data_IF_977877998554
#
_entry.id   IF_977877998554
#
_cell.length_a   1.000
_cell.length_b   1.000
_cell.length_c   1.000
_cell.angle_alpha   90.00
_cell.angle_beta   90.00
_cell.angle_gamma   90.00
#
_symmetry.space_group_name_H-M   'P 1'
#
loop_
_entity.id
_entity.type
_entity.pdbx_description
1 polymer ?
#
# COMPACT_ATOMS: atom_id res chain seq x y z
N UNK A 1 -11.41 21.65 10.90
CA UNK A 1 -10.15 21.93 11.70
C UNK A 1 -8.67 22.11 11.05
N UNK A 2 -7.99 23.16 10.88
CA UNK A 2 -6.88 23.27 10.29
C UNK A 2 -6.27 21.99 10.35
N UNK A 3 -5.49 21.74 9.27
CA UNK A 3 -4.61 20.36 9.47
C UNK A 3 -3.75 20.85 7.69
N UNK A 4 -2.75 19.73 7.13
CA UNK A 4 -1.85 19.95 6.26
C UNK A 4 -2.51 19.02 5.01
N UNK A 5 -2.30 19.38 4.43
CA UNK A 5 -3.02 18.49 3.01
C UNK A 5 -1.83 19.15 1.74
N UNK A 6 -1.63 17.83 0.94
CA UNK A 6 -0.64 17.77 -0.34
C UNK A 6 -0.52 18.91 -1.19
N UNK A 7 0.17 20.02 -1.68
CA UNK A 7 -0.56 20.80 -2.86
C UNK A 7 -0.24 19.71 -4.00
N UNK A 8 -0.64 20.42 -5.20
CA UNK A 8 -0.81 19.22 -6.82
C UNK A 8 0.51 19.53 -7.42
N UNK A 9 1.50 20.52 -6.97
CA UNK A 9 2.65 20.36 -7.66
C UNK A 9 3.72 19.81 -7.13
N UNK A 10 3.34 18.73 -6.03
CA UNK A 10 4.08 17.31 -5.36
C UNK A 10 3.40 15.77 -5.53
N UNK A 11 2.48 16.27 -6.11
CA UNK A 11 1.77 15.07 -6.55
C UNK A 11 1.38 14.12 -5.89
N UNK A 12 0.98 14.40 -4.29
CA UNK A 12 0.76 13.85 -3.18
C UNK A 12 1.91 12.83 -2.52
N UNK A 13 3.33 12.78 -3.58
CA UNK A 13 4.00 11.86 -3.12
C UNK A 13 5.41 11.88 -1.56
N UNK A 14 4.88 10.56 -1.25
CA UNK A 14 5.48 10.52 0.56
C UNK A 14 4.74 11.03 1.47
N UNK A 15 2.88 11.97 0.90
CA UNK A 15 2.41 11.99 2.06
C UNK A 15 1.52 11.53 2.43
N UNK A 16 1.62 11.14 3.38
CA UNK A 16 0.03 9.98 4.23
C UNK A 16 -0.71 10.66 5.03
N UNK A 17 -1.65 11.39 4.72
CA UNK A 17 -2.62 12.38 5.33
C UNK A 17 -3.03 11.52 7.00
N UNK A 18 -3.87 9.98 6.58
CA UNK A 18 -4.15 9.80 7.46
C UNK A 18 -3.26 9.56 9.13
N UNK A 19 -2.10 9.61 8.33
CA UNK A 19 -0.74 8.89 9.63
C UNK A 19 -0.49 10.63 10.14
N UNK A 20 -0.45 11.48 9.57
CA UNK A 20 0.28 12.88 9.56
C UNK A 20 1.55 12.59 8.83
N UNK A 21 1.95 11.81 8.21
CA UNK A 21 3.40 11.40 7.51
C UNK A 21 4.11 12.19 6.78
N UNK A 22 4.96 12.39 6.23
CA UNK A 22 5.17 12.97 5.17
C UNK A 22 7.27 12.31 4.97
N UNK A 23 7.04 11.36 3.93
CA UNK A 23 8.26 10.22 3.42
C UNK A 23 9.03 11.65 2.30
N UNK A 24 10.28 12.07 2.91
CA UNK A 24 11.04 12.84 1.52
C UNK A 24 12.42 12.61 1.38
N UNK A 25 12.54 12.65 0.32
CA UNK A 25 14.18 12.13 0.11
C UNK A 25 14.69 13.54 0.24
N UNK A 26 16.15 13.56 0.56
CA UNK A 26 17.34 14.08 0.77
C UNK A 26 17.39 15.18 -0.27
N UNK A 27 17.49 15.86 -0.05
CA UNK A 27 17.57 17.23 -0.99
C UNK A 27 16.51 17.49 -2.31
N UNK A 28 15.21 17.19 -1.59
CA UNK A 28 14.42 17.30 -2.18
C UNK A 28 13.03 18.09 -1.82
N UNK A 29 11.54 18.49 -2.04
CA UNK A 29 10.92 19.87 -1.32
C UNK A 29 9.42 18.47 -1.41
N UNK A 30 8.53 19.16 -0.43
CA UNK A 30 6.81 19.07 -0.87
C UNK A 30 6.51 20.49 -0.88
N UNK A 31 5.80 20.45 -1.59
CA UNK A 31 4.68 21.74 -1.06
C UNK A 31 3.67 21.38 -0.64
N UNK A 32 3.12 21.71 0.53
CA UNK A 32 1.69 21.42 1.51
C UNK A 32 0.97 22.76 1.70
N UNK A 33 -0.29 22.75 1.59
CA UNK A 33 -1.10 23.68 2.16
C UNK A 33 -1.79 23.60 3.93
N UNK A 34 -1.21 24.49 4.52
CA UNK A 34 -1.84 24.48 5.71
C UNK A 34 -3.22 25.15 5.64
N UNK A 35 -4.02 24.49 5.75
CA UNK A 35 -5.70 24.96 5.93
C UNK A 35 -6.15 25.52 7.40
N UNK A 36 -6.93 26.91 6.76
CA UNK A 36 -7.60 27.50 8.41
C UNK A 36 -5.95 28.00 8.54
N UNK A 37 -4.69 28.16 8.54
CA UNK A 37 -3.59 28.42 9.15
C UNK A 37 -2.91 30.04 9.06
N UNK A 38 -3.67 30.87 8.94
CA UNK A 38 -2.99 32.59 8.48
C UNK A 38 -1.64 32.80 9.59
N UNK A 39 -2.48 32.88 10.89
CA UNK A 39 -1.93 33.33 12.06
C UNK A 39 -1.32 32.23 12.47
N UNK A 40 -0.73 31.06 12.15
CA UNK A 40 -0.08 29.91 13.15
C UNK A 40 1.32 30.06 12.77
N UNK A 41 1.85 29.78 14.03
CA UNK A 41 3.55 29.94 14.15
C UNK A 41 3.90 28.39 13.85
N UNK A 42 4.61 28.76 12.58
CA UNK A 42 5.24 26.83 12.23
C UNK A 42 6.40 26.66 12.51
N UNK A 43 6.84 25.44 13.08
CA UNK A 43 7.81 24.97 13.38
C UNK A 43 8.41 23.79 12.67
N UNK A 44 9.79 23.34 12.82
CA UNK A 44 10.21 22.36 12.74
C UNK A 44 11.42 22.09 14.15
N UNK A 45 10.84 20.91 14.70
CA UNK A 45 12.09 20.31 16.12
C UNK A 45 13.31 19.69 15.42
N UNK A 46 13.73 19.47 14.21
CA UNK A 46 15.26 18.94 14.17
C UNK A 46 15.57 19.64 12.39
N UNK A 47 15.70 20.60 12.52
CA UNK A 47 16.25 20.98 11.41
C UNK A 47 17.61 20.72 10.93
N UNK A 48 17.83 20.02 11.54
CA UNK A 48 19.05 19.44 10.40
C UNK A 48 18.48 18.15 9.73
N UNK A 49 17.41 17.71 9.91
CA UNK A 49 16.97 16.76 9.13
C UNK A 49 16.07 17.25 8.02
N UNK A 50 15.30 18.05 8.79
CA UNK A 50 14.23 18.94 7.28
C UNK A 50 14.18 20.31 8.12
N UNK A 51 14.05 21.23 6.69
CA UNK A 51 13.62 23.07 6.83
C UNK A 51 12.57 23.02 6.38
N UNK A 52 12.29 24.52 6.25
CA UNK A 52 10.38 24.87 5.79
C UNK A 52 10.56 26.16 5.56
N UNK A 53 10.13 26.47 4.54
CA UNK A 53 9.89 27.80 4.64
C UNK A 53 8.54 28.13 4.00
N UNK A 54 7.66 29.62 3.78
CA UNK A 54 6.73 29.89 3.29
C UNK A 54 7.00 29.61 1.89
N UNK A 55 6.18 29.23 0.85
CA UNK A 55 5.96 29.70 -0.35
C UNK A 55 5.10 30.51 -0.77
N UNK A 56 5.61 30.88 -2.14
CA UNK A 56 3.89 31.92 -2.99
C UNK A 56 2.98 30.99 -2.83
N UNK A 57 1.71 31.07 -2.72
CA UNK A 57 0.45 30.89 -3.09
C UNK A 57 0.37 30.37 -4.80
N UNK A 58 0.14 29.00 -4.82
CA UNK A 58 0.65 29.25 -5.92
C UNK A 58 -1.23 28.98 -6.82
N UNK A 59 -0.97 28.25 -7.94
CA UNK A 59 -2.36 27.80 -8.35
C UNK A 59 -3.37 26.58 -7.00
N UNK A 60 -4.21 26.83 -6.80
CA UNK A 60 -4.99 25.58 -5.94
C UNK A 60 -5.92 24.63 -7.03
N UNK A 61 -5.77 24.81 -8.48
CA UNK A 61 -5.86 24.31 -9.57
C UNK A 61 -5.72 22.33 -9.19
N UNK A 62 -6.53 22.00 -9.18
CA UNK A 62 -6.29 20.24 -9.18
C UNK A 62 -5.86 19.85 -7.83
N UNK A 63 -5.85 20.96 -6.52
CA UNK A 63 -5.77 20.74 -5.05
C UNK A 63 -7.67 20.03 -4.86
N UNK A 64 -7.11 18.27 -4.41
CA UNK A 64 -8.48 18.26 -4.49
C UNK A 64 -8.87 18.59 -2.59
N UNK A 65 -9.84 19.87 -2.44
CA UNK A 65 -9.96 20.62 -1.79
C UNK A 65 -11.31 20.32 -1.43
N UNK A 66 -11.95 20.28 0.05
CA UNK A 66 -13.84 20.35 0.25
C UNK A 66 -14.02 21.77 0.31
N UNK A 67 -15.25 21.53 0.38
CA UNK A 67 -16.23 22.82 -0.15
C UNK A 67 -16.01 23.40 1.10
N UNK A 68 -15.39 23.25 2.20
CA UNK A 68 -15.09 24.04 3.70
C UNK A 68 -13.53 24.43 3.03
N UNK A 69 -13.10 23.60 3.40
CA UNK A 69 -11.44 23.92 2.76
C UNK A 69 -11.05 25.23 1.73
N UNK A 70 -12.11 25.18 0.52
CA UNK A 70 -11.86 26.54 -0.60
C UNK A 70 -12.46 27.32 -0.01
N UNK A 71 -12.74 27.46 1.31
CA UNK A 71 -13.76 28.79 1.70
C UNK A 71 -12.33 29.38 2.99
N UNK A 72 -11.12 28.20 3.06
CA UNK A 72 -10.59 28.88 4.31
C UNK A 72 -9.10 29.49 3.70
N UNK A 73 -8.41 30.12 4.68
CA UNK A 73 -7.23 30.88 4.40
C UNK A 73 -6.29 29.66 4.44
N UNK A 74 -5.59 29.32 2.92
CA UNK A 74 -4.39 28.62 2.28
C UNK A 74 -3.36 29.01 3.07
N UNK A 75 -2.23 28.82 3.59
CA UNK A 75 -0.31 28.97 3.64
C UNK A 75 -0.05 27.55 3.02
N UNK A 76 1.09 28.03 2.27
CA UNK A 76 1.58 26.99 1.51
C UNK A 76 3.12 26.79 2.26
N UNK A 77 3.07 26.38 2.19
CA UNK A 77 4.67 25.58 3.13
C UNK A 77 5.69 25.21 2.39
N UNK A 78 6.50 24.77 1.95
CA UNK A 78 7.60 24.42 1.26
C UNK A 78 8.73 23.49 2.55
N UNK A 79 8.40 22.47 2.53
CA UNK A 79 9.20 21.26 3.55
C UNK A 79 10.35 21.07 2.44
N UNK A 80 12.08 21.16 2.87
CA UNK A 80 12.73 20.51 2.33
C UNK A 80 13.35 19.27 3.51
N UNK A 81 13.68 18.21 2.39
CA UNK A 81 14.64 16.76 3.33
C UNK A 81 16.25 17.31 3.68
N UNK A 82 17.22 17.72 4.23
CA UNK A 82 17.84 17.99 4.42
C UNK A 82 19.15 16.98 4.44
N UNK A 83 18.96 15.87 5.31
CA UNK A 83 19.53 14.95 5.93
C UNK A 83 18.20 13.20 6.92
N UNK A 84 18.96 12.85 5.66
CA UNK A 84 18.67 11.40 6.45
C UNK A 84 18.18 11.24 7.89
N UNK A 85 16.79 10.83 8.65
CA UNK A 85 16.84 10.91 9.65
C UNK A 85 14.91 11.06 9.70
N UNK A 86 15.08 11.79 11.17
CA UNK A 86 12.87 12.30 11.58
C UNK A 86 12.72 13.51 12.48
N UNK A 87 12.01 14.56 11.58
CA UNK A 87 12.05 15.71 12.51
C UNK A 87 10.36 15.77 12.71
N UNK A 88 9.69 16.71 13.04
CA UNK A 88 8.43 16.53 13.06
C UNK A 88 8.48 18.79 12.86
N UNK A 89 6.95 18.59 11.95
CA UNK A 89 6.52 19.81 11.95
C UNK A 89 5.35 20.33 12.55
N UNK A 90 4.95 20.88 13.45
CA UNK A 90 3.93 21.25 13.88
C UNK A 90 3.43 22.75 13.91
N UNK A 91 2.50 23.21 14.42
CA UNK A 91 1.52 24.85 14.14
C UNK A 91 0.69 24.91 15.11
N UNK A 92 1.13 26.25 15.97
CA UNK A 92 0.84 26.57 17.08
C UNK A 92 -0.15 27.63 17.03
N UNK A 93 -1.20 27.98 17.98
CA UNK A 93 -1.71 28.94 17.92
C UNK A 93 -0.53 30.38 18.45
N UNK A 94 -0.72 31.66 18.41
CA UNK A 94 -0.36 32.33 19.57
C UNK A 94 -0.11 32.51 20.78
N UNK A 95 -0.86 31.53 21.33
CA UNK A 95 -0.69 30.79 22.94
C UNK A 95 0.25 30.37 23.38
N UNK A 96 0.62 29.47 21.99
CA UNK A 96 1.58 28.50 22.39
C UNK A 96 1.25 27.18 22.16
N UNK A 97 -0.47 27.21 21.66
CA UNK A 97 -1.28 25.54 21.89
C UNK A 97 -1.13 25.02 20.72
N UNK A 98 -0.42 23.55 20.49
CA UNK A 98 -0.37 23.03 19.00
C UNK A 98 -2.28 23.45 18.57
N UNK A 99 -2.06 23.57 17.46
CA UNK A 99 -3.62 23.19 16.57
C UNK A 99 -3.79 22.82 15.62
N UNK A 100 -2.67 21.67 15.10
CA UNK A 100 -2.65 20.95 14.08
C UNK A 100 -1.87 19.52 14.74
N UNK A 101 -2.72 18.29 14.37
CA UNK A 101 -2.08 17.22 14.47
C UNK A 101 -0.47 17.52 13.89
N UNK A 102 1.05 16.92 14.50
CA UNK A 102 1.93 16.97 14.25
C UNK A 102 2.09 16.45 13.77
N UNK A 103 2.73 16.59 12.02
CA UNK A 103 3.22 16.29 10.84
C UNK A 103 4.95 15.39 10.88
N UNK A 104 4.80 14.11 10.84
CA UNK A 104 6.03 13.18 11.15
C UNK A 104 6.86 13.42 9.43
N UNK A 105 7.65 13.67 9.67
CA UNK A 105 8.65 13.90 8.55
C UNK A 105 9.51 12.99 8.37
N UNK A 106 10.02 11.83 7.62
CA UNK A 106 10.90 11.38 7.29
C UNK A 106 11.27 10.88 6.21
N UNK A 107 12.97 11.50 6.51
CA UNK A 107 13.85 12.45 5.35
C UNK A 107 14.75 10.67 5.03
N UNK A 108 14.55 10.46 3.87
CA UNK A 108 14.76 8.92 3.28
C UNK A 108 16.11 9.34 2.07
N UNK A 109 17.33 8.57 2.14
CA UNK A 109 18.06 8.26 0.88
C UNK A 109 17.67 7.86 -0.28
N UNK A 110 16.24 7.22 -0.37
CA UNK A 110 16.07 7.06 -1.84
C UNK A 110 15.15 8.27 -2.81
N UNK A 111 14.88 8.31 -4.33
CA UNK A 111 14.40 9.43 -4.99
C UNK A 111 12.81 8.45 -4.95
N UNK A 112 11.96 7.94 -4.51
CA UNK A 112 10.47 6.91 -4.49
C UNK A 112 9.75 7.66 -3.35
N UNK A 113 10.33 8.53 -2.18
CA UNK A 113 10.12 8.89 -1.52
C UNK A 113 8.89 8.18 -0.12
N UNK A 114 10.19 6.76 -0.27
CA UNK A 114 9.43 5.59 0.70
C UNK A 114 10.71 4.99 1.26
N UNK A 115 10.13 4.53 2.26
CA UNK A 115 11.13 4.04 3.47
C UNK A 115 11.02 2.90 3.57
N UNK A 116 10.35 1.34 2.90
CA UNK A 116 10.68 0.05 2.24
C UNK A 116 11.45 0.30 1.33
N UNK A 117 12.79 -0.10 1.05
CA UNK A 117 13.49 0.44 -0.28
C UNK A 117 13.68 -1.10 -0.99
N UNK A 118 14.75 -1.42 -1.82
CA UNK A 118 14.13 -2.56 -2.54
C UNK A 118 15.53 -3.72 -2.35
N UNK A 119 14.71 -4.42 -2.14
CA UNK A 119 14.84 -5.77 -1.76
C UNK A 119 15.24 -5.89 -0.21
N UNK A 120 13.52 -5.62 0.43
CA UNK A 120 12.70 -5.36 1.49
C UNK A 120 13.66 -4.72 2.60
N UNK A 121 14.64 -3.26 2.04
CA UNK A 121 15.28 -3.43 3.46
C UNK A 121 14.72 -1.86 3.83
N UNK A 122 14.19 -1.66 5.53
CA UNK A 122 13.36 -1.03 5.81
C UNK A 122 14.31 0.02 6.35
N UNK A 123 13.85 1.59 6.30
CA UNK A 123 14.54 2.32 7.09
C UNK A 123 14.68 2.31 9.08
N UNK A 124 15.24 2.56 9.82
CA UNK A 124 14.90 2.35 11.36
C UNK A 124 13.53 2.55 11.67
N UNK A 125 13.16 3.66 11.34
CA UNK A 125 12.08 4.44 11.56
C UNK A 125 10.77 2.77 11.35
N UNK A 126 10.49 2.69 9.84
CA UNK A 126 9.56 1.58 9.59
C UNK A 126 9.92 0.61 10.28
N UNK A 127 11.12 -0.01 10.43
CA UNK A 127 11.52 -1.25 11.15
C UNK A 127 11.01 -1.27 12.61
N UNK A 128 11.13 -0.26 13.07
CA UNK A 128 10.17 -0.05 14.63
C UNK A 128 9.02 -0.16 14.44
N UNK A 129 8.56 0.70 13.55
CA UNK A 129 6.78 0.30 13.53
C UNK A 129 6.46 -0.71 12.99
N UNK A 130 6.83 -1.78 12.35
CA UNK A 130 7.17 -3.37 11.78
C UNK A 130 7.35 -4.15 12.92
N UNK A 131 8.28 -4.21 13.90
CA UNK A 131 8.40 -4.93 14.96
C UNK A 131 7.42 -4.47 15.66
N UNK A 132 7.27 -3.96 15.81
CA UNK A 132 5.20 -3.71 17.03
C UNK A 132 4.64 -4.21 16.29
N UNK A 133 4.13 -4.79 15.23
CA UNK A 133 3.05 -4.81 14.56
C UNK A 133 2.34 -6.44 14.66
N UNK A 134 1.62 -7.02 14.17
CA UNK A 134 1.16 -8.07 13.43
C UNK A 134 2.18 -8.74 12.93
N UNK A 135 2.39 -9.63 11.86
CA UNK A 135 2.75 -10.25 10.68
C UNK A 135 1.84 -9.34 9.62
N UNK A 136 1.02 -9.56 9.58
CA UNK A 136 -0.90 -9.06 8.89
C UNK A 136 -0.30 -7.37 9.01
N UNK A 137 -0.32 -6.63 9.79
CA UNK A 137 -0.50 -5.08 10.15
C UNK A 137 0.80 -4.69 9.59
N UNK A 138 1.83 -5.32 9.62
CA UNK A 138 3.22 -4.88 8.77
C UNK A 138 2.96 -5.05 7.77
N UNK A 139 2.46 -6.32 7.21
CA UNK A 139 2.56 -6.55 5.31
C UNK A 139 1.46 -4.93 4.97
N UNK A 140 0.17 -4.88 5.68
CA UNK A 140 -0.17 -3.43 5.27
C UNK A 140 0.47 -2.21 5.61
N UNK A 141 1.09 -2.07 6.75
CA UNK A 141 2.11 -1.21 6.74
C UNK A 141 2.81 -0.72 5.87
N UNK A 142 3.86 -1.91 5.18
CA UNK A 142 4.60 -1.33 4.07
C UNK A 142 3.99 -1.07 2.74
N UNK A 143 2.87 -1.74 2.39
CA UNK A 143 2.26 -1.25 1.30
C UNK A 143 1.38 -0.25 1.06
N UNK A 144 1.00 0.14 2.33
CA UNK A 144 0.44 1.84 2.70
C UNK A 144 2.30 2.90 2.19
N UNK A 145 3.30 2.31 2.66
CA UNK A 145 4.35 3.18 2.70
C UNK A 145 4.46 3.63 1.04
N UNK A 146 4.60 1.87 0.39
CA UNK A 146 4.60 1.98 -1.61
C UNK A 146 3.39 2.68 -1.72
N UNK A 147 2.03 2.63 -1.50
CA UNK A 147 1.21 3.54 -2.10
C UNK A 147 1.07 5.14 -1.77
N UNK A 148 1.70 5.56 -0.93
CA UNK A 148 1.92 6.91 -1.04
C UNK A 148 3.38 7.51 -1.64
N UNK A 149 3.71 6.41 -1.98
CA UNK A 149 5.23 6.57 -2.67
C UNK A 149 5.42 7.43 -4.11
N UNK A 150 6.20 8.14 -4.50
CA UNK A 150 6.21 8.31 -5.81
C UNK A 150 6.01 7.15 -7.15
N UNK A 151 5.95 5.99 -6.46
CA UNK A 151 5.79 5.06 -7.75
C UNK A 151 4.55 4.19 -7.54
N UNK A 152 3.59 4.41 -6.38
CA UNK A 152 2.32 4.16 -5.74
C UNK A 152 1.69 5.15 -6.55
N UNK A 153 1.59 6.61 -6.66
CA UNK A 153 1.39 7.79 -7.03
C UNK A 153 1.73 8.06 -8.21
N UNK A 154 1.98 7.10 -8.95
CA UNK A 154 2.43 7.24 -10.54
C UNK A 154 1.12 7.09 -11.39
N UNK A 155 0.72 7.43 -12.72
CA UNK A 155 -0.40 7.32 -13.21
C UNK A 155 0.19 5.94 -14.20
N UNK A 156 1.20 5.83 -14.38
CA UNK A 156 1.65 5.22 -15.45
C UNK A 156 2.31 3.74 -14.63
N UNK A 157 1.70 2.71 -15.04
CA UNK A 157 2.03 1.17 -14.81
C UNK A 157 3.62 1.14 -14.74
N UNK A 158 4.03 0.29 -13.82
CA UNK A 158 5.07 0.70 -12.96
C UNK A 158 6.48 0.48 -14.19
N UNK A 159 7.96 1.13 -14.18
CA UNK A 159 8.74 1.16 -14.48
C UNK A 159 9.83 -0.27 -14.16
N UNK A 160 9.07 -1.61 -14.41
CA UNK A 160 9.58 -2.69 -14.22
C UNK A 160 10.73 -2.63 -12.57
N UNK A 161 10.26 -1.99 -11.38
CA UNK A 161 11.30 -1.94 -10.49
C UNK A 161 11.26 -3.02 -9.72
N UNK A 162 10.54 -4.13 -9.51
CA UNK A 162 10.18 -5.25 -8.92
C UNK A 162 10.51 -6.51 -9.56
N UNK A 163 10.51 -6.84 -11.18
CA UNK A 163 11.14 -7.61 -11.66
C UNK A 163 11.17 -6.83 -13.21
N UNK A 164 11.58 -7.47 -14.12
CA UNK A 164 11.83 -6.86 -15.63
C UNK A 164 10.90 -6.91 -15.98
N UNK A 165 11.10 -6.03 -17.37
CA UNK A 165 9.42 -5.18 -18.20
C UNK A 165 8.90 -6.31 -18.74
N UNK A 166 7.14 -6.34 -18.53
CA UNK A 166 6.74 -7.44 -18.75
C UNK A 166 6.40 -8.33 -17.91
N UNK A 167 6.97 -8.46 -16.97
CA UNK A 167 6.58 -9.58 -15.74
C UNK A 167 4.92 -8.85 -15.04
N UNK A 168 3.98 -9.78 -14.23
CA UNK A 168 3.02 -9.32 -13.71
C UNK A 168 3.46 -8.74 -12.25
N UNK A 169 3.07 -6.66 -12.38
CA UNK A 169 3.82 -6.27 -11.61
C UNK A 169 3.20 -6.31 -10.43
N UNK A 170 2.04 -6.84 -10.37
CA UNK A 170 1.08 -6.80 -8.66
C UNK A 170 1.83 -7.78 -8.10
N UNK A 171 1.65 -8.93 -8.53
CA UNK A 171 2.16 -10.51 -7.67
C UNK A 171 3.56 -9.91 -7.45
N UNK A 172 4.00 -9.54 -8.00
CA UNK A 172 5.84 -8.91 -7.14
C UNK A 172 5.12 -7.55 -6.26
N UNK A 173 4.62 -6.89 -6.47
CA UNK A 173 4.53 -5.78 -5.58
C UNK A 173 4.12 -6.71 -3.94
N UNK A 174 3.31 -8.26 -4.18
CA UNK A 174 2.81 -8.29 -2.89
C UNK A 174 3.85 -9.18 -1.99
N UNK A 175 4.35 -9.84 -3.07
CA UNK A 175 5.94 -10.70 -2.83
C UNK A 175 6.62 -9.57 -2.28
N UNK A 176 7.42 -8.53 -2.33
CA UNK A 176 7.83 -7.51 -2.18
C UNK A 176 7.28 -7.21 -0.69
N UNK A 177 6.00 -6.89 -0.58
CA UNK A 177 5.77 -6.47 1.16
C UNK A 177 5.81 -8.27 2.17
N UNK A 178 5.53 -9.38 1.42
CA UNK A 178 6.05 -10.20 2.13
C UNK A 178 7.28 -10.26 2.82
N UNK A 179 8.72 -10.08 1.60
CA UNK A 179 9.67 -10.37 1.65
C UNK A 179 10.21 -8.97 2.85
N UNK A 180 9.89 -7.92 2.51
CA UNK A 180 10.68 -6.61 3.51
C UNK A 180 9.75 -7.05 4.97
N UNK A 181 8.82 -7.55 5.58
CA UNK A 181 7.99 -7.63 6.49
C UNK A 181 8.76 -9.25 7.36
N UNK A 182 8.80 -9.76 6.40
CA UNK A 182 9.86 -11.40 6.93
C UNK A 182 11.43 -11.37 7.34
N UNK A 183 11.71 -10.14 6.17
CA UNK A 183 13.34 -9.85 6.84
C UNK A 183 13.15 -9.25 7.65
N UNK A 184 12.40 -8.00 8.20
CA UNK A 184 12.50 -7.04 9.33
C UNK A 184 12.16 -7.82 10.74
N UNK A 185 11.06 -9.04 10.70
CA UNK A 185 10.82 -10.05 11.48
C UNK A 185 11.40 -10.85 11.71
N UNK A 186 12.82 -11.37 10.52
CA UNK A 186 13.64 -12.62 11.10
C UNK A 186 12.84 -13.60 10.73
N UNK A 187 11.93 -13.93 9.86
CA UNK A 187 10.92 -15.31 9.42
C UNK A 187 11.69 -15.37 8.56
N UNK A 188 10.49 -16.76 7.93
CA UNK A 188 11.08 -17.02 6.25
C UNK A 188 9.83 -16.20 5.77
N UNK A 189 10.27 -16.21 4.26
CA UNK A 189 8.99 -15.76 3.70
C UNK A 189 7.89 -16.67 3.22
N UNK A 190 6.49 -16.87 3.12
CA UNK A 190 5.73 -18.45 3.48
C UNK A 190 5.70 -18.62 1.73
N UNK A 191 5.94 -17.85 0.96
CA UNK A 191 5.70 -17.70 -0.53
C UNK A 191 7.66 -17.52 -1.32
N UNK A 192 8.35 -17.73 -0.59
CA UNK A 192 10.18 -18.24 -1.21
C UNK A 192 10.56 -17.15 -1.65
N UNK A 193 11.47 -17.09 -2.28
CA UNK A 193 12.51 -16.26 -2.05
C UNK A 193 11.79 -15.37 -3.43
N UNK A 194 12.51 -13.87 -3.73
CA UNK A 194 12.19 -13.00 -5.07
C UNK A 194 12.85 -13.79 -6.25
N UNK A 195 13.91 -14.91 -5.74
CA UNK A 195 14.48 -14.97 -7.63
C UNK A 195 13.53 -16.15 -8.49
N UNK A 196 13.33 -15.22 -9.13
CA UNK A 196 12.61 -15.35 -10.75
C UNK A 196 11.63 -16.33 -10.37
N UNK A 197 12.25 -18.18 -10.29
CA UNK A 197 11.51 -19.26 -10.33
C UNK A 197 10.95 -19.62 -8.99
N UNK A 198 11.06 -19.24 -7.85
CA UNK A 198 10.81 -19.40 -6.53
C UNK A 198 10.01 -18.72 -6.31
N UNK A 199 9.35 -17.52 -6.63
CA UNK A 199 8.40 -16.44 -6.47
C UNK A 199 7.08 -17.22 -6.97
N UNK A 200 5.85 -17.55 -5.57
CA UNK A 200 5.10 -18.26 -5.79
C UNK A 200 3.79 -16.91 -6.52
N UNK A 201 4.32 -15.54 -5.86
CA UNK A 201 3.30 -14.88 -6.59
C UNK A 201 3.00 -14.46 -7.39
N UNK A 202 4.11 -14.30 -8.32
CA UNK A 202 4.61 -13.80 -9.77
C UNK A 202 3.54 -14.56 -10.68
N UNK A 203 2.69 -14.80 -10.31
CA UNK A 203 0.90 -14.96 -10.83
C UNK A 203 0.33 -16.12 -10.01
N UNK A 204 -1.15 -15.89 -9.93
CA UNK A 204 -1.92 -16.15 -9.26
C UNK A 204 -2.37 -17.53 -9.61
N UNK A 205 -2.21 -18.07 -10.81
CA UNK A 205 -1.61 -20.02 -10.81
C UNK A 205 -0.96 -19.93 -10.13
N UNK A 206 -0.03 -19.59 -9.82
CA UNK A 206 1.32 -19.87 -9.02
C UNK A 206 1.17 -19.48 -7.49
N UNK A 207 0.24 -18.55 -7.29
CA UNK A 207 -0.03 -18.49 -5.42
C UNK A 207 -0.78 -19.54 -5.69
N UNK A 208 -2.22 -19.63 -6.31
CA UNK A 208 -3.39 -21.15 -6.05
C UNK A 208 -2.06 -22.19 -5.83
N UNK A 209 -1.27 -22.51 -6.94
CA UNK A 209 0.12 -23.67 -6.85
C UNK A 209 0.18 -23.70 -5.22
N UNK A 210 1.15 -22.98 -4.45
CA UNK A 210 1.59 -22.78 -3.11
C UNK A 210 0.51 -22.98 -2.20
N UNK A 211 -0.75 -22.63 -2.06
CA UNK A 211 -1.70 -22.39 -1.08
C UNK A 211 -1.73 -24.09 -1.27
N UNK A 212 -2.09 -24.77 -2.54
CA UNK A 212 -2.44 -26.05 -2.45
C UNK A 212 -1.33 -27.47 -2.12
N UNK A 213 0.10 -26.61 -2.52
CA UNK A 213 1.21 -27.61 -2.29
C UNK A 213 1.43 -27.71 -1.03
N UNK A 214 1.25 -26.91 -0.09
CA UNK A 214 1.69 -27.08 1.43
C UNK A 214 0.57 -26.77 1.99
N UNK A 215 -0.46 -27.46 2.05
CA UNK A 215 -1.11 -27.24 3.25
C UNK A 215 -1.48 -27.09 4.56
N UNK A 216 -0.26 -27.17 5.28
CA UNK A 216 0.64 -26.66 6.42
C UNK A 216 0.66 -25.73 6.77
N UNK A 217 1.52 -24.66 5.28
CA UNK A 217 1.06 -23.43 5.63
C UNK A 217 0.04 -22.80 5.23
N UNK A 218 -0.90 -22.86 4.10
CA UNK A 218 -1.83 -22.07 3.71
C UNK A 218 -3.13 -23.49 3.75
N UNK A 219 -4.28 -22.11 3.34
CA UNK A 219 -5.68 -22.64 3.19
C UNK A 219 -6.04 -22.19 1.76
N UNK A 220 -6.56 -22.31 1.04
CA UNK A 220 -7.01 -22.14 -0.43
C UNK A 220 -8.48 -21.85 -0.50
N UNK A 221 -9.13 -20.82 -0.33
CA UNK A 221 -10.80 -20.43 -0.11
C UNK A 221 -11.46 -20.26 -1.56
N UNK A 222 -12.59 -20.60 -0.72
CA UNK A 222 -13.48 -20.46 -2.51
C UNK A 222 -12.42 -20.67 -4.22
N UNK A 223 -11.82 -21.61 -4.01
CA UNK A 223 -11.06 -22.83 -5.22
C UNK A 223 -11.59 -23.68 -4.92
N UNK A 224 -12.19 -24.48 -6.12
CA UNK A 224 -12.02 -25.90 -6.20
C UNK A 224 -12.02 -26.54 -7.79
N UNK A 225 -11.36 -27.23 -7.75
CA UNK A 225 -10.53 -28.11 -8.89
C UNK A 225 -9.42 -28.35 -9.23
N UNK A 226 -8.74 -28.87 -10.18
CA UNK A 226 -7.27 -29.18 -10.77
C UNK A 226 -6.27 -28.44 -10.47
N UNK A 227 -5.14 -28.45 -10.00
CA UNK A 227 -3.67 -28.15 -10.29
C UNK A 227 -3.89 -27.62 -11.36
N UNK A 228 -3.85 -26.23 -11.63
CA UNK A 228 -4.11 -25.55 -12.86
C UNK A 228 -2.12 -25.25 -13.57
N UNK A 229 -1.24 -25.21 -13.06
CA UNK A 229 0.25 -25.27 -13.02
C UNK A 229 0.47 -26.56 -13.44
N UNK A 230 0.01 -27.96 -13.16
CA UNK A 230 0.17 -28.98 -13.59
C UNK A 230 1.07 -30.06 -13.06
N UNK A 231 1.39 -29.51 -11.44
CA UNK A 231 2.48 -30.22 -11.15
C UNK A 231 2.28 -30.96 -9.87
N UNK A 232 1.09 -30.79 -9.33
CA UNK A 232 0.41 -31.37 -8.33
C UNK A 232 -0.30 -32.97 -8.49
N UNK A 233 -1.21 -32.84 -9.84
CA UNK A 233 -2.23 -33.72 -10.09
C UNK A 233 -2.91 -33.87 -9.10
N UNK A 234 -3.46 -32.97 -8.55
CA UNK A 234 -4.41 -32.84 -7.27
C UNK A 234 -5.50 -32.18 -7.37
N UNK A 235 -6.74 -32.46 -6.84
CA UNK A 235 -8.20 -31.76 -6.78
C UNK A 235 -8.46 -30.80 -5.41
N UNK A 236 -8.13 -29.42 -5.53
CA UNK A 236 -8.62 -28.92 -4.36
C UNK A 236 -10.15 -28.68 -4.44
N UNK A 237 -10.58 -29.30 -2.85
CA UNK A 237 -12.32 -29.21 -2.20
C UNK A 237 -12.43 -27.71 -1.99
N UNK A 238 -13.97 -27.52 -2.11
CA UNK A 238 -14.13 -26.15 -1.85
C UNK A 238 -14.20 -26.19 -0.50
N UNK A 239 -13.70 -25.06 -0.12
CA UNK A 239 -13.93 -24.27 1.40
C UNK A 239 -14.60 -22.66 1.23
N UNK A 240 -15.26 -22.69 1.80
CA UNK A 240 -16.05 -21.33 2.33
C UNK A 240 -15.20 -20.24 3.33
N UNK A 241 -15.74 -19.31 3.12
CA UNK A 241 -15.08 -18.58 4.10
C UNK A 241 -16.54 -18.47 5.32
N UNK A 242 -15.57 -18.66 6.71
CA UNK A 242 -16.06 -19.31 8.13
C UNK A 242 -15.98 -18.64 8.99
N UNK A 243 -15.96 -19.27 10.01
CA UNK A 243 -15.07 -18.72 11.51
C UNK A 243 -14.13 -19.95 11.44
N UNK A 244 -14.19 -20.75 10.84
CA UNK A 244 -13.31 -21.70 10.72
C UNK A 244 -11.98 -21.97 9.54
N UNK A 245 -12.52 -20.88 8.45
CA UNK A 245 -11.55 -20.29 7.37
C UNK A 245 -11.72 -18.84 7.22
N UNK A 246 -11.47 -17.97 8.43
CA UNK A 246 -11.71 -17.05 7.86
C UNK A 246 -11.18 -16.15 6.90
N UNK A 247 -11.49 -14.91 5.61
CA UNK A 247 -10.31 -14.40 5.13
C UNK A 247 -9.81 -13.11 5.91
N UNK A 248 -8.61 -12.89 6.01
CA UNK A 248 -7.74 -12.16 6.86
C UNK A 248 -6.88 -10.90 6.60
N UNK A 249 -7.02 -10.00 7.26
CA UNK A 249 -5.78 -8.70 6.61
C UNK A 249 -4.65 -9.43 5.77
N UNK A 250 -4.06 -9.07 5.08
CA UNK A 250 -2.58 -9.26 4.44
C UNK A 250 -2.56 -11.14 3.55
N UNK A 251 -4.08 -11.54 3.51
CA UNK A 251 -4.31 -12.58 3.43
C UNK A 251 -4.12 -12.28 1.20
N UNK A 252 -4.11 -13.49 0.71
CA UNK A 252 -3.89 -13.06 -0.97
C UNK A 252 -5.02 -13.56 -1.86
N UNK A 253 -5.35 -12.38 -2.84
CA UNK A 253 -6.70 -12.03 -3.25
C UNK A 253 -6.61 -12.60 -4.29
N UNK A 254 -7.15 -13.53 -5.13
CA UNK A 254 -6.75 -13.97 -6.67
C UNK A 254 -8.53 -13.30 -7.12
N UNK A 255 -8.86 -12.52 -8.08
CA UNK A 255 -9.60 -12.38 -8.84
C UNK A 255 -9.78 -13.15 -10.17
N UNK A 256 -10.45 -13.71 -10.32
CA UNK A 256 -10.89 -14.23 -11.30
C UNK A 256 -11.18 -13.92 -12.66
N UNK A 257 -10.65 -14.33 -13.84
CA UNK A 257 -11.58 -14.13 -15.52
C UNK A 257 -12.87 -14.15 -15.35
N UNK A 258 -13.87 -13.51 -15.85
CA UNK A 258 -14.89 -13.95 -16.40
C UNK A 258 -14.98 -15.42 -17.76
N UNK A 259 -14.01 -15.04 -18.09
CA UNK A 259 -13.81 -16.28 -19.24
C UNK A 259 -12.56 -17.79 -18.80
N UNK A 260 -13.41 -18.13 -18.25
CA UNK A 260 -12.48 -19.50 -17.49
C UNK A 260 -11.78 -19.49 -15.95
N UNK A 261 -10.68 -20.59 -15.56
CA UNK A 261 -10.16 -20.32 -14.56
C UNK A 261 -8.78 -20.07 -14.29
N UNK A 262 -8.96 -19.02 -14.83
CA UNK A 262 -7.40 -18.00 -14.91
C UNK A 262 -7.38 -16.67 -13.91
N UNK A 263 -6.22 -16.44 -13.01
CA UNK A 263 -6.35 -15.54 -12.47
C UNK A 263 -5.17 -14.61 -12.68
N UNK A 264 -5.44 -13.45 -13.44
CA UNK A 264 -5.06 -12.24 -14.07
C UNK A 264 -4.60 -11.14 -13.09
N UNK A 265 -4.70 -11.55 -11.97
CA UNK A 265 -4.36 -10.41 -11.05
C UNK A 265 -3.55 -11.19 -9.60
N UNK A 266 -3.17 -10.70 -8.47
CA UNK A 266 -2.76 -11.03 -7.30
C UNK A 266 -2.48 -9.69 -6.50
N UNK A 267 -3.65 -9.64 -5.56
CA UNK A 267 -3.76 -8.56 -4.54
C UNK A 267 -3.53 -9.04 -3.26
N UNK A 268 -3.67 -8.20 -2.15
CA UNK A 268 -3.67 -8.09 -0.68
C UNK A 268 -4.68 -8.04 -0.09
N UNK A 269 -5.08 -8.45 0.85
CA UNK A 269 -6.64 -8.02 1.64
C UNK A 269 -6.35 -6.94 2.28
N UNK A 270 -6.88 -5.66 2.24
CA UNK A 270 -6.54 -4.90 3.19
C UNK A 270 -7.80 -5.00 4.46
N UNK A 271 -8.98 -4.49 3.91
CA UNK A 271 -9.68 -4.85 5.20
C UNK A 271 -10.56 -6.06 4.69
N UNK A 272 -10.22 -7.09 5.78
CA UNK A 272 -11.03 -8.44 5.37
C UNK A 272 -12.64 -8.11 5.62
N UNK A 273 -13.33 -8.89 5.44
CA UNK A 273 -15.01 -9.14 5.80
C UNK A 273 -15.17 -9.32 6.70
N UNK A 274 -16.50 -8.57 7.15
CA UNK A 274 -17.05 -9.02 8.49
C UNK A 274 -18.17 -10.75 8.09
N UNK A 275 -17.06 -11.55 7.86
CA UNK A 275 -18.04 -12.87 6.99
C UNK A 275 -18.12 -12.95 6.18
N UNK A 276 -19.27 -12.75 5.44
CA UNK A 276 -19.30 -12.70 3.88
C UNK A 276 -19.66 -11.12 3.47
N UNK A 277 -19.89 -10.68 2.59
CA UNK A 277 -19.75 -9.47 2.18
C UNK A 277 -18.50 -8.34 1.95
N UNK A 278 -18.81 -6.96 1.89
CA UNK A 278 -17.99 -6.15 1.22
C UNK A 278 -16.49 -6.11 1.85
N UNK A 279 -15.29 -6.16 0.59
CA UNK A 279 -13.92 -6.58 1.64
C UNK A 279 -13.29 -5.22 0.70
N UNK A 280 -11.73 -4.79 1.46
CA UNK A 280 -11.03 -3.97 0.42
C UNK A 280 -9.79 -4.79 0.13
N UNK A 281 -9.15 -4.80 -1.18
CA UNK A 281 -7.61 -5.14 -0.97
C UNK A 281 -6.97 -4.04 -1.43
N UNK A 282 -5.21 -4.44 -1.25
CA UNK A 282 -4.10 -3.14 -1.60
C UNK A 282 -3.78 -4.11 -2.88
N UNK A 283 -3.74 -3.33 -3.94
CA UNK A 283 -3.79 -3.41 -5.09
C UNK A 283 -2.15 -2.90 -5.52
N UNK A 284 -1.21 -3.69 -6.38
CA UNK A 284 -0.14 -2.83 -7.29
C UNK A 284 -0.74 -3.17 -9.09
N UNK A 285 -0.28 -2.18 -9.59
CA UNK A 285 0.00 -1.98 -10.93
C UNK A 285 -1.91 -2.05 -11.55
N UNK A 286 -2.53 -1.20 -10.63
CA UNK A 286 -3.94 -0.71 -11.01
C UNK A 286 -4.21 -0.40 -12.60
N UNK A 287 -3.23 0.00 -12.91
CA UNK A 287 -3.09 0.78 -14.61
C UNK A 287 -3.39 0.00 -15.42
N UNK A 288 -2.60 -1.33 -15.30
CA UNK A 288 -2.24 -2.56 -16.14
C UNK A 288 -3.56 -3.30 -16.81
N UNK A 289 -3.35 -4.57 -17.19
CA UNK A 289 -4.42 -5.03 -18.28
C UNK A 289 -6.00 -5.52 -17.22
N UNK A 290 -5.22 -5.62 -15.72
CA UNK A 290 -6.54 -5.95 -14.94
C UNK A 290 -6.77 -4.37 -14.23
N UNK A 291 -7.94 -3.96 -14.08
CA UNK A 291 -8.07 -2.45 -13.75
C UNK A 291 -9.68 -3.48 -13.45
N UNK A 292 -10.06 -2.82 -11.98
CA UNK A 292 -10.97 -2.80 -11.48
C UNK A 292 -12.29 -1.96 -11.82
N UNK A 293 -13.36 -2.13 -11.69
CA UNK A 293 -14.69 -0.73 -12.17
C UNK A 293 -14.07 0.34 -11.29
N UNK A 294 -13.95 1.24 -11.38
CA UNK A 294 -13.91 2.29 -10.47
C UNK A 294 -12.45 2.22 -9.43
N UNK A 295 -11.87 1.99 -10.41
CA UNK A 295 -10.25 1.84 -9.87
C UNK A 295 -9.35 3.00 -10.15
N UNK A 296 -8.92 3.58 -8.87
CA UNK A 296 -8.03 4.91 -8.88
C UNK A 296 -7.08 4.77 -9.67
N UNK A 297 -6.99 5.95 -10.10
CA UNK A 297 -6.28 6.65 -11.05
C UNK A 297 -4.50 6.15 -10.84
N UNK A 298 -4.32 6.29 -9.39
CA UNK A 298 -2.74 5.34 -9.02
C UNK A 298 -2.29 4.09 -9.32
N UNK A 299 -1.18 3.77 -9.42
CA UNK A 299 -0.72 2.56 -9.93
C UNK A 299 -1.04 1.60 -8.57
N UNK A 300 -0.70 1.98 -7.12
CA UNK A 300 -1.26 1.17 -5.89
C UNK A 300 -2.22 1.53 -5.12
N UNK A 301 -3.26 1.25 -4.78
CA UNK A 301 -4.39 2.15 -4.07
C UNK A 301 -5.57 0.39 -3.47
N UNK A 302 -6.21 1.13 -2.88
CA UNK A 302 -7.15 0.29 -2.11
C UNK A 302 -8.44 0.27 -2.88
N UNK A 303 -8.59 -0.90 -3.65
CA UNK A 303 -10.02 -1.26 -4.12
C UNK A 303 -11.28 -2.02 -3.25
N UNK A 304 -12.20 -1.75 -3.23
CA UNK A 304 -13.49 -2.30 -2.62
C UNK A 304 -14.12 -3.30 -3.71
N UNK A 305 -14.43 -4.66 -2.93
CA UNK A 305 -14.80 -5.74 -3.64
C UNK A 305 -16.11 -6.37 -2.61
N UNK A 306 -16.92 -7.12 -3.27
CA UNK A 306 -17.82 -8.54 -2.36
C UNK A 306 -17.37 -9.55 -2.68
N UNK A 307 -17.01 -10.36 -1.57
CA UNK A 307 -16.77 -11.85 -1.38
C UNK A 307 -17.40 -12.33 -2.00
N UNK A 308 -19.05 -11.90 -2.14
CA UNK A 308 -20.06 -12.82 -2.45
C UNK A 308 -20.58 -12.63 -3.74
N UNK A 309 -19.70 -11.63 -4.40
CA UNK A 309 -19.67 -11.59 -6.32
C UNK A 309 -19.67 -13.16 -6.90
N UNK A 310 -20.34 -13.56 -8.03
CA UNK A 310 -19.97 -14.44 -9.01
C UNK A 310 -19.87 -14.17 -10.10
N UNK A 311 -19.17 -15.07 -11.03
CA UNK A 311 -19.36 -15.03 -12.12
C UNK A 311 -20.55 -14.64 -13.19
N UNK A 312 -20.62 -14.59 -14.36
CA UNK A 312 -22.10 -15.12 -14.58
C UNK A 312 -22.82 -16.14 -14.80
N UNK A 313 -21.82 -17.34 -14.56
CA UNK A 313 -22.60 -18.45 -14.28
C UNK A 313 -23.28 -18.67 -13.51
N UNK A 314 -23.48 -17.51 -12.13
CA UNK A 314 -24.52 -17.73 -10.85
C UNK A 314 -23.51 -18.22 -10.11
N UNK A 315 -22.76 -19.26 -10.07
CA UNK A 315 -22.13 -20.59 -9.25
C UNK A 315 -20.79 -20.18 -9.09
N UNK A 316 -19.82 -19.53 -9.69
CA UNK A 316 -18.40 -19.60 -9.31
C UNK A 316 -17.90 -17.86 -8.57
N UNK A 317 -17.90 -18.04 -7.33
CA UNK A 317 -17.26 -16.86 -6.92
C UNK A 317 -16.42 -16.23 -7.54
N UNK A 318 -16.28 -14.70 -7.56
CA UNK A 318 -15.16 -14.21 -8.46
C UNK A 318 -14.01 -13.78 -7.89
N UNK A 319 -13.92 -14.10 -6.53
CA UNK A 319 -12.41 -14.10 -6.01
C UNK A 319 -11.88 -15.76 -5.23
N UNK A 320 -11.02 -16.19 -5.34
CA UNK A 320 -10.14 -17.03 -4.43
C UNK A 320 -9.50 -16.55 -3.52
N UNK A 321 -9.06 -17.06 -2.48
CA UNK A 321 -8.41 -16.37 -1.51
C UNK A 321 -7.08 -17.76 -1.08
N UNK A 322 -5.78 -17.02 -0.91
CA UNK A 322 -4.74 -18.08 -0.34
C UNK A 322 -4.53 -17.30 1.32
N UNK A 323 -4.78 -17.83 2.01
CA UNK A 323 -4.72 -17.41 3.74
C UNK A 323 -3.33 -18.15 3.85
N UNK A 324 -2.46 -17.21 4.64
CA UNK A 324 -1.11 -17.30 5.48
C UNK A 324 -1.40 -17.95 7.00
N UNK A 325 -1.10 -19.37 7.33
CA UNK A 325 -1.08 -19.98 8.92
C UNK A 325 0.02 -19.35 9.48
N UNK A 326 -0.76 -18.82 10.40
CA UNK A 326 0.45 -18.52 11.35
C UNK A 326 0.78 -17.41 11.63
N UNK A 327 0.96 -16.58 10.70
CA UNK A 327 1.03 -15.25 10.20
C UNK A 327 0.17 -14.24 10.84
#
# INVERSE_FOLDING_TARGET
>A
MAHLTSSPQSHGYGFDPSRSLLVLPVRKTHSLYLVAGADLDVRIDKEEFAGWSEGALGSTKGANLTSWESQQTLRRLVVEGRKTGTASLSAYLPDGRPWIKPLEIRVVSNSDARQAEDNGMLTPALRAEVQKLSFRDALIRVAEDQRFSALGRSGSGGNGKYDAAGINWCGSFVHWCYEAVSRAKGVENPFGSAARENNSLRSGIKALYAGMKDEGKFTVIRYEGPDRFGGLKKVQKFIDISAANPVQRGDICLPRSDHGDTFPHVSMVYDPPVGSGPFTTIDGNQTGSYRPEGASPYCIDVNTHDTNAKLPDGKTYKFAFVHVKGA
#
